data_IF_174559142863
#
_entry.id   IF_174559142863
#
_cell.length_a   1.000
_cell.length_b   1.000
_cell.length_c   1.000
_cell.angle_alpha   90.00
_cell.angle_beta   90.00
_cell.angle_gamma   90.00
#
_symmetry.space_group_name_H-M   'P 1'
#
loop_
_entity.id
_entity.type
_entity.pdbx_description
1 polymer ?
#
# COMPACT_ATOMS: atom_id res chain seq x y z
N UNK A 1 -2.90 2.30 -63.08
CA UNK A 1 -3.38 3.35 -62.53
C UNK A 1 -2.57 3.08 -61.08
N UNK A 2 -1.63 3.80 -60.80
CA UNK A 2 -0.61 3.33 -59.06
C UNK A 2 -0.97 4.88 -58.24
N UNK A 3 -1.26 5.37 -57.67
CA UNK A 3 -1.44 5.56 -56.76
C UNK A 3 -0.55 5.54 -55.51
N UNK A 4 0.51 6.53 -55.56
CA UNK A 4 1.51 6.02 -54.39
C UNK A 4 0.96 7.15 -53.24
N UNK A 5 1.34 7.24 -51.94
CA UNK A 5 0.85 7.77 -50.97
C UNK A 5 1.38 9.40 -50.88
N UNK A 6 0.38 10.50 -51.07
CA UNK A 6 0.78 11.53 -50.79
C UNK A 6 1.71 12.03 -49.49
N UNK A 7 2.74 12.71 -49.91
CA UNK A 7 3.46 13.09 -48.29
C UNK A 7 2.72 14.75 -48.34
N UNK A 8 2.50 14.36 -46.75
CA UNK A 8 2.11 15.78 -46.02
C UNK A 8 3.39 16.68 -45.85
N UNK A 9 3.19 17.87 -45.89
CA UNK A 9 4.30 18.71 -45.44
C UNK A 9 4.57 19.16 -44.30
N UNK A 10 3.45 18.46 -43.27
CA UNK A 10 3.79 18.19 -42.31
C UNK A 10 4.47 17.93 -41.48
N UNK A 11 5.87 16.51 -42.48
CA UNK A 11 6.51 15.57 -41.91
C UNK A 11 7.77 16.29 -42.17
N UNK A 12 7.86 17.14 -42.92
CA UNK A 12 9.17 17.82 -43.19
C UNK A 12 9.64 18.70 -42.06
N UNK A 13 8.90 19.19 -41.28
CA UNK A 13 9.33 20.30 -40.00
C UNK A 13 9.40 19.31 -38.94
N UNK A 14 8.88 18.00 -38.83
CA UNK A 14 8.88 17.34 -37.45
C UNK A 14 10.76 16.72 -37.30
N UNK A 15 11.21 16.25 -38.57
CA UNK A 15 12.72 15.63 -38.94
C UNK A 15 13.85 16.93 -38.67
N UNK A 16 13.50 18.03 -38.93
CA UNK A 16 14.21 19.48 -38.56
C UNK A 16 14.88 19.31 -37.07
N UNK A 17 13.23 19.30 -36.06
CA UNK A 17 13.62 19.65 -34.82
C UNK A 17 14.13 18.68 -34.03
N UNK A 18 14.09 17.16 -34.50
CA UNK A 18 14.56 16.42 -34.13
C UNK A 18 16.16 16.43 -33.85
N UNK A 19 17.09 16.53 -35.28
CA UNK A 19 18.58 16.53 -35.36
C UNK A 19 18.80 17.93 -34.13
N UNK A 20 18.20 18.85 -34.20
CA UNK A 20 18.87 20.03 -33.53
C UNK A 20 18.98 19.53 -31.90
N UNK A 21 17.86 18.86 -31.49
CA UNK A 21 18.27 18.23 -29.78
C UNK A 21 19.16 17.55 -29.85
N UNK A 22 19.19 16.64 -30.90
CA UNK A 22 20.44 15.52 -30.51
C UNK A 22 22.03 15.91 -30.72
N UNK A 23 22.16 17.34 -31.24
CA UNK A 23 23.18 18.10 -31.38
C UNK A 23 23.41 18.66 -30.11
N UNK A 24 22.75 19.27 -29.00
CA UNK A 24 23.13 19.64 -28.22
C UNK A 24 23.05 19.05 -26.84
N UNK A 25 22.81 17.52 -27.07
CA UNK A 25 22.89 16.90 -26.05
C UNK A 25 24.12 16.17 -25.95
N UNK A 26 24.99 16.03 -26.72
CA UNK A 26 26.10 15.84 -27.52
C UNK A 26 27.20 16.51 -26.76
N UNK A 27 27.04 18.30 -27.47
CA UNK A 27 27.79 18.80 -27.05
C UNK A 27 28.25 19.55 -25.36
N UNK A 28 27.22 19.18 -24.42
CA UNK A 28 27.16 19.56 -23.41
C UNK A 28 27.52 18.38 -22.32
N UNK A 29 27.70 17.13 -22.77
CA UNK A 29 28.39 16.19 -22.34
C UNK A 29 30.08 16.01 -21.96
N UNK A 30 30.68 17.00 -22.57
CA UNK A 30 32.22 16.72 -23.43
C UNK A 30 33.05 18.49 -22.29
N UNK A 31 32.44 18.52 -21.73
CA UNK A 31 32.75 20.20 -21.18
C UNK A 31 32.94 19.74 -19.43
N UNK A 32 32.73 19.08 -18.84
CA UNK A 32 33.05 18.39 -17.30
C UNK A 32 33.57 17.03 -17.04
N UNK A 33 34.87 16.41 -17.72
CA UNK A 33 35.63 15.98 -17.26
C UNK A 33 37.05 16.50 -17.44
N UNK A 34 37.23 17.51 -16.45
CA UNK A 34 38.51 18.21 -16.13
C UNK A 34 38.92 18.51 -14.66
N UNK A 35 39.76 17.46 -14.29
CA UNK A 35 40.78 17.60 -12.82
C UNK A 35 40.30 18.09 -11.62
N UNK A 36 40.62 16.99 -10.79
CA UNK A 36 41.56 17.12 -9.36
C UNK A 36 41.50 16.04 -8.94
N UNK A 37 43.01 15.63 -9.19
CA UNK A 37 43.65 14.51 -8.29
C UNK A 37 44.56 15.24 -6.92
N UNK A 38 43.88 14.58 -5.71
CA UNK A 38 44.40 15.31 -4.24
C UNK A 38 44.02 14.34 -3.08
N UNK A 39 45.32 13.40 -2.88
CA UNK A 39 45.86 12.74 -1.82
C UNK A 39 45.55 13.48 -0.66
N UNK A 40 45.15 12.88 0.62
CA UNK A 40 45.90 13.06 1.75
C UNK A 40 45.47 12.20 2.92
N UNK A 41 46.16 11.09 3.75
CA UNK A 41 45.52 9.93 4.79
C UNK A 41 46.15 10.86 5.82
N UNK A 42 45.46 10.67 6.73
CA UNK A 42 45.54 11.44 8.03
C UNK A 42 45.14 9.82 9.32
N UNK A 43 46.76 9.86 9.72
CA UNK A 43 46.46 9.14 10.61
C UNK A 43 46.55 9.76 12.12
N UNK A 44 45.85 9.00 12.99
CA UNK A 44 46.49 8.87 14.47
C UNK A 44 45.72 9.85 15.36
N UNK A 45 45.50 8.57 16.68
CA UNK A 45 45.03 8.95 18.36
C UNK A 45 43.81 9.43 18.32
N UNK A 46 43.11 8.84 19.23
CA UNK A 46 43.60 7.50 20.33
C UNK A 46 42.27 7.57 21.69
N UNK A 47 42.12 6.51 22.04
CA UNK A 47 41.36 6.39 23.37
C UNK A 47 41.63 7.29 24.38
N UNK A 48 40.25 7.63 25.25
CA UNK A 48 40.74 7.74 26.19
C UNK A 48 39.59 7.33 27.61
N UNK A 49 40.48 6.57 28.13
CA UNK A 49 39.40 5.76 29.71
C UNK A 49 39.94 6.56 30.91
N UNK A 50 38.72 6.81 31.56
CA UNK A 50 38.71 6.78 33.01
C UNK A 50 36.99 7.15 33.17
N UNK A 51 36.43 6.97 34.14
CA UNK A 51 36.97 7.00 35.18
C UNK A 51 35.68 6.25 36.51
N UNK A 52 36.78 4.89 37.17
CA UNK A 52 35.92 4.00 37.76
C UNK A 52 35.30 4.65 38.93
N UNK A 53 33.63 4.43 39.36
CA UNK A 53 33.69 4.56 40.66
C UNK A 53 32.57 3.76 41.33
N UNK A 54 33.29 3.10 42.11
CA UNK A 54 33.09 2.27 43.09
C UNK A 54 32.07 2.72 44.15
N UNK A 55 31.07 2.26 44.54
CA UNK A 55 30.26 2.47 45.96
C UNK A 55 29.34 1.80 46.16
N UNK A 56 29.25 0.65 47.40
CA UNK A 56 28.65 -0.34 47.88
C UNK A 56 27.66 -0.03 49.05
N UNK A 57 26.27 -1.30 49.26
CA UNK A 57 25.58 -1.70 49.73
C UNK A 57 24.74 -0.27 50.37
N UNK A 58 23.44 -0.87 51.12
CA UNK A 58 22.79 -2.16 51.36
C UNK A 58 21.47 -1.90 50.72
N UNK A 59 20.76 -4.01 51.20
CA UNK A 59 19.39 -3.97 50.65
C UNK A 59 18.53 -3.32 51.04
N UNK A 60 17.14 -3.63 51.54
CA UNK A 60 15.91 -3.98 51.88
C UNK A 60 14.96 -4.28 51.53
N UNK A 61 14.27 -5.66 51.48
CA UNK A 61 13.92 -6.47 50.91
C UNK A 61 12.42 -5.89 52.77
N UNK A 62 11.20 -6.02 52.34
CA UNK A 62 10.16 -6.82 52.91
C UNK A 62 9.20 -7.52 52.25
N UNK A 63 8.62 -8.96 51.92
CA UNK A 63 8.13 -9.62 53.26
C UNK A 63 6.71 -9.00 52.98
N UNK A 64 6.02 -10.05 52.10
CA UNK A 64 4.67 -10.56 52.68
C UNK A 64 3.19 -9.69 53.61
N UNK A 65 2.57 -10.07 52.43
CA UNK A 65 0.71 -10.06 53.66
C UNK A 65 0.01 -9.48 53.80
N UNK A 66 -1.33 -9.51 52.99
CA UNK A 66 -2.13 -9.72 53.93
C UNK A 66 -3.46 -9.98 53.24
N UNK A 67 -4.75 -10.40 53.67
CA UNK A 67 -5.48 -11.35 52.34
C UNK A 67 -6.86 -10.72 52.86
N UNK A 68 -7.94 -11.10 52.43
CA UNK A 68 -9.56 -11.33 51.78
C UNK A 68 -10.42 -10.03 51.99
N UNK A 69 -11.00 -10.50 50.61
CA UNK A 69 -12.52 -10.20 50.32
C UNK A 69 -13.53 -9.32 51.23
N UNK A 70 -13.69 -8.78 50.83
CA UNK A 70 -16.05 -8.93 50.81
C UNK A 70 -16.37 -8.59 49.98
N UNK A 71 -17.66 -9.77 49.67
CA UNK A 71 -18.26 -10.18 48.81
C UNK A 71 -19.44 -8.68 49.27
N UNK A 72 -19.17 -7.95 47.74
CA UNK A 72 -20.91 -7.02 47.57
C UNK A 72 -21.75 -7.77 46.95
N UNK A 73 -22.99 -8.19 47.56
CA UNK A 73 -23.93 -8.78 47.38
C UNK A 73 -25.00 -7.82 46.72
N UNK A 74 -25.38 -8.50 45.36
CA UNK A 74 -26.14 -7.60 44.23
C UNK A 74 -27.74 -7.12 45.07
N UNK A 75 -27.54 -6.11 45.26
CA UNK A 75 -29.27 -5.80 45.85
C UNK A 75 -30.17 -5.49 44.54
N UNK A 76 -31.11 -6.61 44.40
CA UNK A 76 -32.11 -6.08 43.97
C UNK A 76 -33.18 -5.21 43.65
N UNK A 77 -32.81 -3.48 42.76
CA UNK A 77 -33.79 -2.98 42.73
C UNK A 77 -34.79 -2.47 41.51
N UNK A 78 -35.78 -2.31 41.68
CA UNK A 78 -37.31 -2.67 41.26
C UNK A 78 -36.88 -2.13 39.89
N UNK A 79 -37.87 -3.62 39.09
CA UNK A 79 -38.67 -3.54 37.83
C UNK A 79 -39.33 -2.05 37.68
N UNK A 80 -38.84 -1.50 36.75
CA UNK A 80 -39.82 -0.37 36.30
C UNK A 80 -41.36 -1.34 35.33
N UNK A 81 -42.25 -1.02 35.33
CA UNK A 81 -43.44 -1.85 34.64
C UNK A 81 -43.33 -0.67 33.59
N UNK A 82 -43.04 -1.23 32.24
CA UNK A 82 -43.45 -0.28 30.88
C UNK A 82 -44.81 -0.64 30.58
N UNK A 83 -45.50 0.81 30.53
CA UNK A 83 -46.34 0.76 30.19
C UNK A 83 -46.59 0.42 28.55
N UNK A 84 -47.29 -0.32 27.90
CA UNK A 84 -48.34 -0.19 26.51
C UNK A 84 -47.96 0.71 26.01
N UNK A 85 -47.00 1.19 24.77
CA UNK A 85 -46.87 2.03 24.09
C UNK A 85 -47.86 2.01 22.70
N UNK A 86 -48.59 2.44 21.87
CA UNK A 86 -49.57 2.20 20.95
C UNK A 86 -49.02 1.81 19.99
N UNK A 87 -49.18 0.54 19.59
CA UNK A 87 -48.52 0.38 18.19
C UNK A 87 -48.64 0.66 16.76
N UNK A 88 -47.83 1.38 16.64
CA UNK A 88 -47.30 2.24 14.61
C UNK A 88 -47.66 0.97 13.83
N UNK A 89 -48.90 1.44 13.42
CA UNK A 89 -49.21 1.47 11.76
C UNK A 89 -48.48 0.85 11.17
N UNK A 90 -47.70 0.02 10.54
CA UNK A 90 -47.14 -1.13 9.81
C UNK A 90 -47.21 -0.08 8.29
N UNK A 91 -45.98 0.53 8.02
CA UNK A 91 -46.24 0.75 6.46
C UNK A 91 -45.33 -0.57 5.70
N UNK A 92 -46.39 -0.36 4.55
CA UNK A 92 -46.17 -1.68 3.21
C UNK A 92 -45.03 -1.23 2.95
N UNK A 93 -43.53 -2.12 3.42
CA UNK A 93 -42.67 -1.87 3.14
C UNK A 93 -42.39 -2.72 1.60
N UNK A 94 -41.79 -1.54 0.60
CA UNK A 94 -41.81 -1.89 -0.50
C UNK A 94 -40.74 -3.43 -1.14
N UNK A 95 -40.83 -4.31 -1.61
CA UNK A 95 -40.35 -5.45 -1.53
C UNK A 95 -39.37 -5.26 -2.89
N UNK A 96 -38.31 -4.77 -2.63
CA UNK A 96 -37.02 -4.83 -3.07
C UNK A 96 -36.47 -5.85 -3.04
N UNK A 97 -36.64 -6.50 -4.75
CA UNK A 97 -36.35 -7.93 -5.33
C UNK A 97 -34.58 -7.41 -5.05
N UNK A 98 -34.69 -8.79 -4.32
CA UNK A 98 -32.48 -8.72 -3.50
C UNK A 98 -31.86 -9.03 -5.59
N UNK A 99 -31.46 -8.02 -5.71
CA UNK A 99 -29.83 -7.94 -6.63
C UNK A 99 -28.92 -9.18 -6.47
N UNK A 100 -28.42 -10.36 -6.78
CA UNK A 100 -27.92 -11.11 -6.08
C UNK A 100 -26.78 -10.75 -5.88
N UNK A 101 -26.50 -10.50 -4.98
CA UNK A 101 -25.14 -10.32 -4.04
C UNK A 101 -24.41 -11.56 -4.20
N UNK A 102 -22.95 -11.26 -5.12
CA UNK A 102 -21.97 -12.45 -5.42
C UNK A 102 -21.58 -13.00 -3.61
N UNK A 103 -21.94 -14.09 -3.78
CA UNK A 103 -21.40 -14.92 -2.66
C UNK A 103 -19.88 -14.74 -2.62
N UNK A 104 -19.82 -14.28 -1.26
CA UNK A 104 -18.46 -13.69 -0.66
C UNK A 104 -17.03 -14.88 -1.04
N UNK A 105 -17.06 -15.53 -2.05
CA UNK A 105 -15.63 -16.30 -2.41
C UNK A 105 -15.74 -16.46 -3.46
N UNK A 106 -16.21 -15.65 -4.07
CA UNK A 106 -16.09 -15.48 -6.04
C UNK A 106 -14.54 -14.90 -6.12
N UNK A 107 -13.50 -15.71 -7.11
CA UNK A 107 -13.01 -15.28 -7.24
C UNK A 107 -12.49 -14.56 -8.87
N UNK A 108 -12.33 -13.70 -9.42
CA UNK A 108 -12.03 -13.32 -10.22
C UNK A 108 -10.28 -13.65 -11.60
N UNK A 109 -10.51 -14.31 -12.44
CA UNK A 109 -9.39 -15.01 -13.36
C UNK A 109 -9.38 -13.52 -14.10
N UNK A 110 -8.45 -13.25 -14.02
CA UNK A 110 -7.62 -11.83 -14.90
C UNK A 110 -6.51 -11.87 -15.66
N UNK A 111 -5.63 -13.67 -15.57
CA UNK A 111 -4.59 -13.60 -16.07
C UNK A 111 -4.01 -13.24 -17.58
N UNK A 112 -5.56 -13.65 -18.27
CA UNK A 112 -4.98 -13.45 -19.64
C UNK A 112 -4.84 -11.46 -20.14
N UNK A 113 -5.03 -11.28 -18.85
CA UNK A 113 -4.83 -9.67 -19.19
C UNK A 113 -3.26 -9.16 -19.17
N UNK A 114 -2.83 -8.10 -19.71
CA UNK A 114 -1.36 -7.56 -19.76
C UNK A 114 -0.92 -6.88 -17.86
N UNK A 115 -2.42 -6.12 -17.83
CA UNK A 115 -2.72 -5.53 -16.44
C UNK A 115 -3.77 -5.62 -16.12
N UNK A 116 -4.16 -5.14 -14.68
CA UNK A 116 -5.77 -5.47 -14.21
C UNK A 116 -5.72 -4.16 -12.67
N UNK A 117 -6.85 -3.57 -12.67
CA UNK A 117 -6.78 -2.13 -11.20
C UNK A 117 -8.06 -2.93 -10.52
N UNK A 118 -8.03 -2.63 -9.78
CA UNK A 118 -9.70 -2.39 -8.69
C UNK A 118 -9.36 -1.44 -7.45
N UNK A 119 -10.48 -0.98 -6.56
CA UNK A 119 -11.00 -0.40 -6.44
C UNK A 119 -11.69 -0.84 -4.46
N UNK A 120 -11.09 -0.37 -3.80
CA UNK A 120 -12.09 -1.36 -2.90
C UNK A 120 -13.38 -0.95 -2.88
N UNK A 121 -14.55 -1.03 -2.15
CA UNK A 121 -15.61 -0.66 -2.20
C UNK A 121 -15.92 0.41 -1.54
N UNK A 122 -14.93 1.09 -0.43
CA UNK A 122 -14.88 2.50 -0.38
C UNK A 122 -13.89 3.29 -0.75
N UNK A 123 -13.65 2.46 -1.63
CA UNK A 123 -12.54 3.50 -2.60
C UNK A 123 -10.73 3.78 -1.91
N UNK A 124 -11.22 3.79 -0.75
CA UNK A 124 -9.62 4.01 -0.07
C UNK A 124 -8.41 3.44 -0.51
N UNK A 125 -8.92 2.03 -0.86
CA UNK A 125 -7.92 1.64 -1.45
C UNK A 125 -7.72 0.89 -3.13
N UNK A 126 -6.63 1.40 -3.72
CA UNK A 126 -6.59 0.92 -4.77
C UNK A 126 -5.65 0.19 -5.18
N UNK A 127 -5.19 -0.85 -6.24
CA UNK A 127 -4.67 -1.84 -6.64
C UNK A 127 -4.45 -2.37 -8.10
N UNK A 128 -3.18 -2.24 -8.64
CA UNK A 128 -2.73 -2.23 -9.84
C UNK A 128 -2.10 -3.95 -9.81
N UNK A 129 -2.19 -4.68 -10.83
CA UNK A 129 -1.81 -5.65 -11.03
C UNK A 129 -1.53 -5.96 -12.18
N UNK A 130 0.08 -6.36 -12.44
CA UNK A 130 0.67 -7.25 -13.48
C UNK A 130 0.69 -8.83 -13.44
N UNK A 131 1.51 -9.50 -14.33
CA UNK A 131 1.07 -11.22 -14.18
C UNK A 131 1.86 -12.10 -13.14
N UNK A 132 3.19 -10.89 -12.68
CA UNK A 132 4.23 -11.14 -11.61
C UNK A 132 3.85 -9.86 -10.51
N UNK A 133 3.44 -8.67 -10.69
CA UNK A 133 3.35 -7.57 -9.74
C UNK A 133 2.05 -7.60 -9.19
N UNK A 134 2.40 -6.43 -8.19
CA UNK A 134 0.67 -6.07 -7.77
C UNK A 134 1.74 -4.39 -7.04
N UNK A 135 1.27 -3.11 -7.14
CA UNK A 135 0.89 -1.84 -6.06
C UNK A 135 -0.40 -1.43 -5.93
N UNK A 136 -0.18 -1.60 -4.43
CA UNK A 136 -1.24 -0.81 -3.76
C UNK A 136 -1.49 0.16 -3.15
N UNK A 137 -2.13 1.19 -2.96
CA UNK A 137 -2.08 2.75 -2.71
C UNK A 137 -2.97 3.27 -1.44
N UNK A 138 -2.93 3.44 -0.23
CA UNK A 138 -4.43 3.83 0.51
C UNK A 138 -4.77 5.56 0.19
N UNK A 139 -5.40 6.02 0.04
CA UNK A 139 -5.32 7.40 -0.07
C UNK A 139 -5.42 8.11 1.59
N UNK A 140 -6.63 7.81 2.31
CA UNK A 140 -6.35 7.80 3.65
C UNK A 140 -5.80 6.60 4.69
N UNK A 141 -4.90 6.87 5.14
CA UNK A 141 -4.07 6.18 6.12
C UNK A 141 -3.64 6.87 7.53
N UNK A 142 -3.36 6.15 8.53
CA UNK A 142 -3.06 6.60 9.71
C UNK A 142 -1.20 5.91 9.89
N UNK A 143 -0.73 5.83 9.10
CA UNK A 143 0.96 4.98 9.13
C UNK A 143 1.25 5.94 7.68
N UNK A 144 2.59 5.81 8.23
CA UNK A 144 3.92 6.09 7.58
C UNK A 144 4.75 4.99 7.69
N UNK A 145 5.19 4.04 6.23
CA UNK A 145 5.87 2.99 6.35
C UNK A 145 7.74 3.82 6.45
N UNK A 146 9.18 3.52 7.00
CA UNK A 146 9.97 3.58 6.34
C UNK A 146 10.30 3.63 5.09
N UNK A 147 11.42 4.68 4.80
CA UNK A 147 11.38 4.83 3.55
C UNK A 147 12.31 3.59 2.94
N UNK A 148 12.39 3.06 2.32
CA UNK A 148 13.23 1.85 1.08
C UNK A 148 14.67 2.75 1.24
N UNK A 149 15.41 1.87 1.17
CA UNK A 149 16.96 2.07 1.12
C UNK A 149 17.27 2.64 -0.11
N UNK A 150 17.91 4.32 -0.41
CA UNK A 150 17.94 5.08 -1.20
C UNK A 150 16.90 5.96 -1.84
N UNK A 151 15.64 5.29 -1.14
CA UNK A 151 14.35 6.01 -1.83
C UNK A 151 14.31 7.84 -1.04
N UNK A 152 14.05 8.87 -1.94
CA UNK A 152 13.98 10.18 -1.82
C UNK A 152 12.86 10.84 -2.26
N UNK A 153 11.96 9.89 -2.67
CA UNK A 153 10.33 10.24 -3.26
C UNK A 153 9.34 9.46 -2.52
N UNK A 154 8.15 9.34 -2.66
CA UNK A 154 7.07 8.90 -1.96
C UNK A 154 7.27 7.52 -2.18
N UNK A 155 7.07 6.70 -0.85
CA UNK A 155 7.22 5.50 -0.66
C UNK A 155 6.01 5.12 0.43
N UNK A 156 4.54 5.27 0.15
CA UNK A 156 3.37 5.10 0.95
C UNK A 156 2.64 3.86 0.50
N UNK A 157 3.10 3.60 -0.78
CA UNK A 157 2.29 2.15 -2.06
C UNK A 157 3.00 1.17 -1.00
N UNK A 158 2.30 -0.06 -0.96
CA UNK A 158 3.12 -1.23 -1.04
C UNK A 158 3.19 -2.16 -2.07
N UNK A 159 4.02 -3.28 -2.45
CA UNK A 159 3.95 -3.88 -3.94
C UNK A 159 4.46 -5.08 -3.65
N UNK A 160 4.27 -6.11 -4.83
CA UNK A 160 5.32 -7.50 -4.78
C UNK A 160 5.76 -7.13 -5.93
N UNK A 161 6.80 -7.01 -6.10
CA UNK A 161 8.09 -6.73 -7.34
C UNK A 161 8.07 -8.22 -8.17
N UNK A 162 8.44 -8.21 -9.22
CA UNK A 162 8.72 -9.16 -10.68
C UNK A 162 9.05 -10.65 -10.07
N UNK A 163 9.92 -10.45 -8.90
CA UNK A 163 10.90 -11.40 -7.99
C UNK A 163 9.83 -11.77 -7.14
N UNK A 164 9.05 -11.21 -6.97
CA UNK A 164 8.15 -12.38 -5.75
C UNK A 164 8.00 -11.63 -4.37
N UNK A 165 8.52 -10.58 -3.93
CA UNK A 165 9.37 -10.41 -2.75
C UNK A 165 7.71 -8.67 -2.18
N UNK A 166 7.59 -8.87 -1.41
CA UNK A 166 6.87 -7.68 -0.55
C UNK A 166 7.95 -6.34 -0.12
N UNK A 167 7.38 -5.42 -0.42
CA UNK A 167 7.96 -4.40 -0.44
C UNK A 167 7.39 -3.30 -0.17
N UNK A 168 7.88 -2.26 0.36
CA UNK A 168 7.27 -0.65 0.52
C UNK A 168 8.11 0.09 -0.72
N UNK A 169 7.08 0.28 -1.65
CA UNK A 169 7.50 0.87 -3.19
C UNK A 169 7.49 2.52 -2.87
N UNK A 170 9.43 2.59 -3.50
CA UNK A 170 9.62 4.17 -4.09
C UNK A 170 8.83 4.65 -5.22
N UNK A 171 8.46 5.08 -5.42
CA UNK A 171 7.72 6.11 -6.49
C UNK A 171 7.53 7.51 -6.36
N UNK A 172 6.90 7.81 -8.02
CA UNK A 172 6.55 9.05 -8.17
C UNK A 172 5.55 9.37 -9.19
N UNK A 173 4.70 8.45 -9.46
CA UNK A 173 3.38 8.23 -10.43
C UNK A 173 2.17 7.45 -9.17
N UNK A 174 1.00 7.66 -9.94
CA UNK A 174 0.08 7.30 -9.42
C UNK A 174 -0.50 6.27 -9.91
N UNK A 175 -1.14 5.49 -9.19
CA UNK A 175 -1.75 3.82 -9.45
C UNK A 175 -3.41 4.61 -9.33
N UNK A 176 -3.45 5.42 -8.98
CA UNK A 176 -5.07 6.47 -9.03
C UNK A 176 -6.13 6.17 -10.17
N UNK A 177 -5.43 6.45 -11.13
CA UNK A 177 -5.94 6.64 -12.64
C UNK A 177 -6.43 5.79 -13.10
N UNK A 178 -7.60 5.28 -13.84
CA UNK A 178 -8.28 4.57 -14.68
C UNK A 178 -6.90 4.06 -15.96
N UNK A 179 -6.68 2.94 -15.94
CA UNK A 179 -5.95 1.62 -16.97
C UNK A 179 -6.28 2.19 -18.24
N UNK A 180 -7.59 2.09 -18.52
CA UNK A 180 -8.03 2.54 -19.91
C UNK A 180 -9.00 4.07 -19.99
N UNK A 181 -8.85 4.93 -19.46
CA UNK A 181 -9.70 6.23 -19.42
C UNK A 181 -11.27 6.51 -18.66
N UNK A 182 -11.66 4.85 -18.60
CA UNK A 182 -12.78 4.64 -18.22
C UNK A 182 -13.25 4.53 -16.58
N UNK A 183 -13.72 4.09 -15.79
CA UNK A 183 -13.53 3.83 -14.38
C UNK A 183 -12.28 3.12 -14.06
N UNK A 184 -11.89 2.83 -12.97
CA UNK A 184 -11.48 2.01 -11.76
C UNK A 184 -12.82 0.95 -11.09
N UNK A 185 -12.52 -0.23 -11.61
CA UNK A 185 -13.78 -1.34 -11.46
C UNK A 185 -13.86 -1.55 -9.31
N UNK A 186 -14.81 -1.68 -9.09
CA UNK A 186 -15.10 -1.80 -7.72
C UNK A 186 -15.11 -3.60 -7.09
N UNK A 187 -13.91 -3.82 -6.54
CA UNK A 187 -13.99 -5.75 -6.27
C UNK A 187 -14.37 -5.35 -4.72
N UNK A 188 -15.65 -5.64 -4.75
CA UNK A 188 -16.79 -6.35 -3.80
C UNK A 188 -16.08 -6.89 -2.62
N UNK A 189 -16.52 -6.82 -1.22
CA UNK A 189 -16.16 -7.28 -0.13
C UNK A 189 -16.26 -8.63 0.21
N UNK A 190 -15.04 -9.45 0.10
CA UNK A 190 -14.99 -11.19 0.15
C UNK A 190 -14.99 -11.65 -1.28
N UNK A 191 -14.54 -10.70 -2.16
CA UNK A 191 -14.74 -11.29 -3.75
C UNK A 191 -12.80 -11.28 -3.89
N UNK A 192 -12.21 -12.14 -4.42
CA UNK A 192 -10.93 -11.93 -5.12
C UNK A 192 -10.26 -11.67 -6.42
N UNK A 193 -9.44 -11.76 -6.69
CA UNK A 193 -8.88 -11.55 -8.13
C UNK A 193 -7.40 -11.91 -8.22
N UNK A 194 -7.53 -12.75 -9.43
CA UNK A 194 -6.19 -13.58 -9.70
C UNK A 194 -5.82 -13.01 -10.95
N UNK A 195 -4.42 -12.76 -10.88
CA UNK A 195 -3.54 -12.31 -11.71
C UNK A 195 -2.53 -12.71 -12.02
N UNK A 196 -1.88 -13.86 -12.99
CA UNK A 196 -1.01 -15.30 -12.47
C UNK A 196 -0.82 -16.07 -11.20
N UNK A 197 0.55 -15.30 -10.72
CA UNK A 197 0.69 -16.06 -9.63
C UNK A 197 0.49 -15.07 -8.30
N UNK A 198 -0.60 -13.63 -8.72
CA UNK A 198 -0.68 -12.95 -7.58
C UNK A 198 -2.25 -13.38 -7.40
N UNK A 199 -2.71 -13.20 -6.36
CA UNK A 199 -4.20 -13.30 -5.30
C UNK A 199 -4.46 -12.21 -4.72
N UNK A 200 -5.32 -11.41 -5.30
CA UNK A 200 -6.15 -9.98 -3.89
C UNK A 200 -6.92 -10.32 -3.60
N UNK A 201 -7.23 -10.31 -2.63
CA UNK A 201 -8.82 -10.08 -1.97
C UNK A 201 -9.19 -8.72 -1.06
N UNK A 202 -9.62 -8.47 -1.65
CA UNK A 202 -10.95 -7.07 -0.72
C UNK A 202 -11.69 -7.94 0.32
N UNK A 203 -11.62 -7.50 1.63
CA UNK A 203 -11.91 -7.48 2.50
C UNK A 203 -12.69 -6.55 3.42
N UNK A 204 -13.56 -6.70 4.57
CA UNK A 204 -14.09 -5.43 5.32
C UNK A 204 -12.89 -4.74 6.22
N UNK A 205 -11.93 -5.24 6.32
CA UNK A 205 -11.11 -5.12 7.47
C UNK A 205 -9.59 -4.60 6.34
N UNK A 206 -10.07 -4.73 5.42
CA UNK A 206 -8.46 -3.96 4.07
C UNK A 206 -8.06 -4.95 2.54
N UNK A 207 -7.31 -4.37 2.08
CA UNK A 207 -7.14 -5.70 0.78
C UNK A 207 -6.07 -5.88 1.35
N UNK A 208 -5.49 -7.25 0.88
CA UNK A 208 -4.52 -8.14 1.14
C UNK A 208 -4.40 -8.64 -0.40
N UNK A 209 -2.86 -9.10 -1.00
CA UNK A 209 -2.55 -9.43 -1.73
C UNK A 209 -1.32 -11.01 -1.35
N UNK A 210 -1.04 -11.89 -2.14
CA UNK A 210 -0.35 -12.48 -2.11
C UNK A 210 0.31 -13.36 -3.44
N UNK A 211 1.41 -13.44 -3.01
CA UNK A 211 2.22 -14.12 -4.37
C UNK A 211 2.37 -15.98 -4.27
N UNK A 212 1.71 -16.44 -5.30
CA UNK A 212 1.61 -17.89 -4.88
C UNK A 212 3.24 -18.61 -5.03
N UNK A 213 4.03 -17.82 -5.58
CA UNK A 213 5.50 -18.95 -5.39
C UNK A 213 6.02 -19.04 -4.88
N UNK A 214 6.20 -17.32 -4.08
CA UNK A 214 7.51 -16.88 -2.90
C UNK A 214 6.91 -17.42 -1.73
N UNK A 215 5.43 -17.13 -1.54
CA UNK A 215 4.62 -17.00 -0.33
C UNK A 215 4.57 -15.45 0.00
N UNK A 216 4.92 -13.96 -0.28
CA UNK A 216 5.26 -13.08 0.13
C UNK A 216 3.74 -12.55 -0.22
N UNK A 217 3.86 -11.41 0.64
CA UNK A 217 2.43 -10.58 1.24
C UNK A 217 2.21 -9.32 0.82
N UNK A 218 0.98 -8.68 0.81
CA UNK A 218 0.83 -7.21 1.53
C UNK A 218 -0.51 -6.89 1.37
N UNK A 219 -0.53 -6.52 3.17
CA UNK A 219 -2.06 -5.73 3.64
C UNK A 219 -2.07 -4.68 4.03
N UNK A 220 -2.99 -4.25 3.13
CA UNK A 220 -3.22 -2.59 3.78
C UNK A 220 -4.60 -1.77 3.99
N UNK A 221 -5.06 -1.23 4.92
CA UNK A 221 -6.01 -0.67 5.45
C UNK A 221 -5.64 0.76 6.10
N UNK A 222 -6.93 1.11 6.49
CA UNK A 222 -6.46 2.80 6.80
C UNK A 222 -5.52 3.03 8.14
N UNK A 223 -6.16 1.95 9.04
CA UNK A 223 -5.45 1.71 10.42
C UNK A 223 -3.93 1.01 10.68
N UNK A 224 -3.21 0.21 9.40
CA UNK A 224 -2.28 -0.90 9.59
C UNK A 224 -1.74 -1.10 8.16
N UNK A 225 -0.60 -1.63 8.10
CA UNK A 225 -0.08 -2.05 6.89
C UNK A 225 0.77 -3.47 7.27
N UNK A 226 0.97 -4.56 6.66
CA UNK A 226 1.87 -5.53 6.69
C UNK A 226 2.59 -5.72 5.28
N UNK A 227 3.88 -5.89 5.63
CA UNK A 227 4.58 -6.54 4.69
C UNK A 227 5.17 -8.04 4.92
N UNK A 228 4.74 -9.24 4.42
CA UNK A 228 5.08 -10.31 4.45
C UNK A 228 6.52 -10.72 3.57
N UNK A 229 7.29 -10.47 3.33
CA UNK A 229 8.49 -10.77 2.42
C UNK A 229 8.57 -12.27 1.96
#
# INVERSE_FOLDING_TARGET
MTGGPARSPRYLAAFALTGLVLALVAGLGLLLLGVIPGSRPSTGSSPSPSVVSTGPVPAASPTSAVPATPTATPTATATPTATPTPSRTATPSRTVTPTPSPSGNATLDVSGRPAYQFASPTGNIVCRLGPSTVRCDAQEKAWSPPAPAGCQQAHDDLAIDPGGHATVACHTDSIRQPLDGGTIPTLAYGTSVRMGDVLCTSRPDGVGCTQAVTGAGIFLARERYEVNP
#
